data_IF_570780125437
#
_entry.id   IF_570780125437
#
_cell.length_a   1.000
_cell.length_b   1.000
_cell.length_c   1.000
_cell.angle_alpha   90.00
_cell.angle_beta   90.00
_cell.angle_gamma   90.00
#
_symmetry.space_group_name_H-M   'P 1'
#
loop_
_entity.id
_entity.type
_entity.pdbx_description
1 polymer ?
#
# COMPACT_ATOMS: atom_id res chain seq x y z
N UNK A 1 -9.33 0.39 -2.57
CA UNK A 1 -9.22 1.18 -0.99
C UNK A 1 -8.35 0.41 -0.46
N UNK A 2 -8.93 -0.85 0.23
CA UNK A 2 -7.62 -0.95 0.86
C UNK A 2 -6.32 -1.35 0.99
N UNK A 3 -5.96 -2.07 -0.50
CA UNK A 3 -4.87 -2.05 -1.37
C UNK A 3 -3.92 -0.96 -1.57
N UNK A 4 -4.53 0.34 -1.47
CA UNK A 4 -4.02 1.83 -1.26
C UNK A 4 -3.59 1.84 0.31
N UNK A 5 -4.57 1.54 1.30
CA UNK A 5 -4.68 1.49 2.45
C UNK A 5 -3.67 0.91 2.74
N UNK A 6 -3.16 0.14 2.48
CA UNK A 6 -1.99 -1.11 3.39
C UNK A 6 -0.61 -0.32 2.75
N UNK A 7 -0.86 0.21 1.33
CA UNK A 7 0.49 0.77 1.42
C UNK A 7 0.70 2.09 1.73
N UNK A 8 0.05 2.84 2.00
CA UNK A 8 0.03 3.95 2.84
C UNK A 8 0.87 4.05 4.34
N UNK A 9 0.26 2.87 4.73
CA UNK A 9 0.54 2.19 5.65
C UNK A 9 2.09 1.65 6.19
N UNK A 10 2.86 1.37 4.85
CA UNK A 10 3.84 1.28 4.91
C UNK A 10 4.84 2.43 4.27
N UNK A 11 4.95 3.17 3.42
CA UNK A 11 5.41 4.08 2.42
C UNK A 11 4.97 5.17 2.58
N UNK A 12 4.12 5.78 3.10
CA UNK A 12 3.41 6.72 3.19
C UNK A 12 3.73 7.84 4.23
N UNK A 13 4.02 8.69 3.59
CA UNK A 13 4.53 10.16 4.73
C UNK A 13 3.99 10.21 5.41
N UNK A 14 4.49 10.22 6.89
CA UNK A 14 4.25 10.89 8.61
C UNK A 14 3.60 11.85 8.10
N UNK A 15 4.17 12.90 8.02
CA UNK A 15 3.03 14.19 7.25
C UNK A 15 1.76 13.83 7.04
N UNK A 16 2.17 13.73 5.94
CA UNK A 16 0.16 13.08 5.29
C UNK A 16 -0.27 12.36 6.39
N UNK A 17 0.19 11.07 6.89
CA UNK A 17 -0.25 10.30 7.40
C UNK A 17 -0.66 10.48 8.67
N UNK A 18 -0.27 11.49 9.46
CA UNK A 18 -0.03 11.23 10.97
C UNK A 18 0.58 10.11 11.55
N UNK A 19 0.83 9.27 11.22
CA UNK A 19 1.38 7.89 11.43
C UNK A 19 2.39 7.91 11.33
N UNK A 20 3.59 6.64 11.92
CA UNK A 20 5.12 6.69 12.16
C UNK A 20 4.51 5.76 10.62
N UNK A 21 6.03 5.90 9.87
CA UNK A 21 6.12 5.31 8.80
C UNK A 21 6.72 4.17 9.12
N UNK A 22 5.82 2.50 8.32
CA UNK A 22 6.53 1.29 7.94
C UNK A 22 5.63 1.01 9.40
N UNK A 23 4.49 1.18 10.27
CA UNK A 23 4.01 1.01 10.89
C UNK A 23 3.28 -0.62 10.63
N UNK A 24 2.84 -1.24 9.61
CA UNK A 24 2.18 -2.07 9.40
C UNK A 24 3.50 -3.32 9.38
N UNK A 25 4.30 -3.11 8.76
CA UNK A 25 5.91 -4.02 8.60
C UNK A 25 6.19 -4.50 10.24
N UNK A 26 6.46 -3.64 10.75
CA UNK A 26 6.77 -3.65 12.52
C UNK A 26 5.90 -4.87 13.13
N UNK A 27 4.16 -4.53 13.30
CA UNK A 27 3.02 -5.21 13.58
C UNK A 27 3.00 -6.68 13.14
N UNK A 28 3.73 -6.47 11.34
CA UNK A 28 4.12 -7.81 11.20
C UNK A 28 2.78 -8.47 10.01
N UNK A 29 1.85 -7.28 9.42
CA UNK A 29 0.55 -7.85 8.84
C UNK A 29 0.82 -8.07 7.54
N UNK A 30 0.39 -8.91 7.01
CA UNK A 30 0.48 -9.68 5.99
C UNK A 30 -0.29 -8.86 4.65
N UNK A 31 0.15 -7.60 4.39
CA UNK A 31 -0.63 -6.66 3.51
C UNK A 31 -0.19 -7.30 1.99
N UNK A 32 -0.56 -7.29 1.06
CA UNK A 32 -0.08 -7.57 -0.76
C UNK A 32 1.44 -6.47 -0.39
N UNK A 33 1.21 -5.61 -0.19
CA UNK A 33 2.73 -4.80 -0.55
C UNK A 33 3.77 -5.43 0.53
N UNK A 34 3.51 -6.34 1.50
CA UNK A 34 4.54 -6.62 2.36
C UNK A 34 4.84 -8.38 1.44
N UNK A 35 3.74 -8.65 1.24
CA UNK A 35 3.94 -10.11 0.50
C UNK A 35 4.96 -10.03 -0.79
N UNK A 36 4.44 -8.71 -1.28
CA UNK A 36 4.95 -8.51 -2.99
C UNK A 36 6.61 -8.05 -2.49
N UNK A 37 6.91 -7.44 -1.07
CA UNK A 37 8.21 -7.25 -1.12
C UNK A 37 9.17 -8.26 -0.72
N UNK A 38 8.25 -9.19 0.35
CA UNK A 38 9.02 -10.24 0.36
C UNK A 38 9.26 -11.22 -0.85
N UNK A 39 8.66 -11.61 -1.52
CA UNK A 39 8.47 -11.95 -2.64
C UNK A 39 9.67 -11.42 -3.72
N UNK A 40 9.75 -10.38 -3.89
CA UNK A 40 10.78 -9.56 -4.59
C UNK A 40 12.34 -9.47 -4.41
N UNK A 41 12.41 -9.56 -3.07
CA UNK A 41 13.86 -8.97 -2.28
C UNK A 41 14.41 -10.18 -1.94
N UNK A 42 15.39 -10.87 -2.78
CA UNK A 42 16.72 -11.42 -2.59
C UNK A 42 18.43 -11.20 -1.67
N UNK A 43 18.80 -11.79 -1.04
CA UNK A 43 19.81 -11.51 -0.35
C UNK A 43 19.80 -10.90 0.75
N UNK A 44 20.53 -9.41 0.79
CA UNK A 44 20.68 -8.65 1.66
C UNK A 44 19.24 -8.18 2.23
N UNK A 45 18.71 -7.23 0.97
CA UNK A 45 17.19 -6.95 0.89
C UNK A 45 15.96 -7.76 1.48
N UNK A 46 15.71 -9.36 1.85
CA UNK A 46 14.74 -9.64 2.06
C UNK A 46 15.03 -10.14 3.35
N UNK A 47 16.69 -9.96 3.68
CA UNK A 47 17.16 -10.00 5.36
C UNK A 47 16.97 -9.09 5.86
N UNK A 48 17.21 -7.61 5.44
CA UNK A 48 16.38 -6.45 6.04
C UNK A 48 15.34 -6.45 6.24
N UNK A 49 14.30 -6.99 4.99
CA UNK A 49 13.17 -6.88 5.10
C UNK A 49 12.32 -7.50 6.70
N UNK A 50 12.63 -9.10 6.73
CA UNK A 50 12.25 -10.39 7.70
C UNK A 50 12.82 -9.50 9.01
N UNK A 51 13.91 -9.08 8.96
CA UNK A 51 14.19 -8.69 10.37
C UNK A 51 13.64 -7.63 11.00
N UNK A 52 12.76 -6.79 10.36
CA UNK A 52 11.78 -5.62 11.18
C UNK A 52 10.47 -6.27 11.22
N UNK A 53 9.54 -7.23 10.08
CA UNK A 53 8.50 -7.59 9.46
C UNK A 53 8.27 -8.73 11.10
N UNK A 54 7.24 -8.05 11.52
CA UNK A 54 6.27 -8.22 12.96
C UNK A 54 7.47 -8.19 14.24
N UNK A 55 8.47 -7.48 14.15
CA UNK A 55 9.26 -6.46 15.16
C UNK A 55 9.05 -5.52 16.15
N UNK A 56 8.32 -5.84 17.38
CA UNK A 56 7.86 -4.57 17.85
C UNK A 56 9.47 -4.11 18.31
N UNK A 57 10.40 -4.15 18.54
CA UNK A 57 11.22 -3.85 18.66
C UNK A 57 12.72 -3.21 17.73
N UNK A 58 12.17 -3.15 16.56
CA UNK A 58 12.73 -2.71 15.89
C UNK A 58 13.19 -1.02 15.41
N UNK A 59 14.02 -0.57 15.28
CA UNK A 59 14.22 1.02 15.50
C UNK A 59 13.38 1.89 14.10
N UNK A 60 13.41 3.00 14.72
CA UNK A 60 13.21 4.15 13.70
C UNK A 60 14.56 3.89 12.28
N UNK A 61 15.48 4.03 12.81
CA UNK A 61 16.65 3.67 11.58
C UNK A 61 16.18 2.22 10.40
N UNK A 62 16.22 1.08 11.34
CA UNK A 62 15.53 -0.08 10.56
C UNK A 62 14.33 0.01 9.72
N UNK A 63 13.25 0.47 10.17
CA UNK A 63 12.08 0.88 9.56
C UNK A 63 12.30 1.55 8.32
N UNK A 64 13.25 2.73 8.54
CA UNK A 64 13.28 3.47 7.69
C UNK A 64 13.96 3.17 6.17
N UNK A 65 15.44 2.20 6.69
CA UNK A 65 16.11 1.00 5.73
C UNK A 65 15.48 0.26 5.02
N UNK A 66 14.36 -0.26 5.90
CA UNK A 66 13.30 -1.39 5.83
C UNK A 66 12.71 -0.42 4.44
N UNK A 67 11.84 0.41 4.82
CA UNK A 67 10.84 1.06 3.43
C UNK A 67 11.92 1.64 2.74
N UNK A 68 12.84 1.84 2.36
CA UNK A 68 13.44 2.55 1.40
C UNK A 68 14.02 0.94 0.46
N UNK A 69 14.06 -0.09 1.43
CA UNK A 69 14.19 -1.05 0.03
C UNK A 69 12.85 -1.68 -0.46
N UNK A 70 11.71 -1.44 0.33
CA UNK A 70 10.62 -2.04 -0.06
C UNK A 70 9.99 -0.97 -1.17
N UNK A 71 11.06 0.53 -1.71
CA UNK A 71 10.63 1.33 -2.92
C UNK A 71 11.82 0.97 -3.65
N UNK A 72 12.73 0.66 -3.47
CA UNK A 72 13.58 -0.12 -4.49
C UNK A 72 13.02 -1.27 -5.29
N UNK A 73 12.36 -1.92 -4.56
CA UNK A 73 11.60 -3.37 -5.19
C UNK A 73 10.60 -3.20 -5.96
N UNK A 74 10.22 -1.62 -6.03
CA UNK A 74 9.05 -1.59 -7.41
C UNK A 74 7.56 -1.43 -6.94
N UNK A 75 7.49 -2.10 -5.68
CA UNK A 75 6.24 -2.69 -5.04
C UNK A 75 5.03 -1.52 -5.11
N UNK A 76 5.34 0.03 -5.12
CA UNK A 76 4.09 0.96 -5.21
C UNK A 76 3.67 1.17 -6.65
N UNK A 77 4.49 0.61 -7.61
CA UNK A 77 4.12 0.63 -8.93
C UNK A 77 2.92 -0.57 -8.80
N UNK A 78 3.34 -1.74 -8.86
CA UNK A 78 2.46 -3.23 -8.83
C UNK A 78 1.12 -2.78 -7.96
N UNK A 79 1.37 -2.20 -6.91
CA UNK A 79 -0.18 -2.08 -6.03
C UNK A 79 -0.90 -0.80 -6.68
N UNK A 80 -0.39 0.18 -7.52
CA UNK A 80 -1.06 1.34 -8.20
C UNK A 80 -1.37 0.42 -9.58
N UNK A 81 -1.20 -0.52 -10.37
CA UNK A 81 -1.76 -1.15 -11.14
C UNK A 81 -2.66 -1.94 -10.57
N UNK A 82 -2.71 -2.77 -9.85
CA UNK A 82 -3.71 -3.59 -9.03
C UNK A 82 -4.99 -2.70 -8.80
N UNK A 83 -4.46 -1.20 -8.11
CA UNK A 83 -5.48 -0.83 -7.68
C UNK A 83 -6.59 -0.15 -8.64
N UNK A 84 -5.93 0.46 -9.75
CA UNK A 84 -6.10 0.53 -11.13
C UNK A 84 -6.99 -0.62 -12.06
N UNK A 85 -6.67 -1.71 -11.72
CA UNK A 85 -7.26 -2.90 -12.09
C UNK A 85 -9.00 -2.81 -11.85
N UNK A 86 -8.28 -3.48 -10.52
CA UNK A 86 -9.74 -3.00 -9.24
C UNK A 86 -11.34 -1.68 -9.50
N UNK A 87 -10.27 -0.08 -9.98
CA UNK A 87 -11.26 0.93 -9.98
C UNK A 87 -12.24 0.76 -11.36
N UNK A 88 -11.15 -0.08 -12.72
CA UNK A 88 -11.83 -0.14 -13.80
C UNK A 88 -12.68 -0.44 -13.76
N UNK A 89 -12.39 -2.30 -12.89
CA UNK A 89 -13.83 -3.04 -13.09
C UNK A 89 -14.93 -2.48 -11.87
N UNK A 90 -15.33 -2.03 -11.22
CA UNK A 90 -15.91 -0.91 -10.38
C UNK A 90 -16.65 0.11 -11.75
N UNK A 91 -15.96 0.55 -12.04
CA UNK A 91 -16.22 1.73 -13.24
C UNK A 91 -17.43 0.86 -13.63
N UNK A 92 -16.51 -0.46 -14.80
CA UNK A 92 -17.53 -1.32 -15.40
C UNK A 92 -18.93 -1.82 -14.76
N UNK A 93 -18.95 -2.05 -13.85
CA UNK A 93 -19.71 -2.60 -12.71
C UNK A 93 -20.95 -1.26 -12.36
N UNK A 94 -20.82 -0.23 -12.74
CA UNK A 94 -21.58 0.69 -12.43
C UNK A 94 -22.34 1.56 -13.90
N UNK A 95 -21.75 0.74 -15.13
CA UNK A 95 -22.26 1.52 -16.09
C UNK A 95 -23.97 1.13 -16.37
N UNK A 96 -24.57 -0.46 -16.31
CA UNK A 96 -25.79 -0.31 -15.90
C UNK A 96 -26.78 -0.23 -14.81
N UNK A 97 -26.11 0.74 -13.83
CA UNK A 97 -26.86 1.18 -12.95
C UNK A 97 -27.21 2.47 -12.73
N UNK A 98 -28.50 3.06 -12.60
CA UNK A 98 -29.32 3.90 -12.78
C UNK A 98 -29.98 4.40 -11.81
N UNK A 99 -29.59 4.39 -10.78
CA UNK A 99 -29.87 4.71 -9.90
C UNK A 99 -29.53 5.86 -9.46
N UNK A 100 -29.75 6.83 -8.74
CA UNK A 100 -29.96 8.29 -8.28
C UNK A 100 -28.45 9.01 -7.61
N UNK A 101 -27.24 7.66 -7.00
CA UNK A 101 -26.35 7.53 -6.40
C UNK A 101 -25.31 7.53 -7.50
N UNK A 102 -25.30 7.18 -8.77
CA UNK A 102 -24.41 6.64 -9.69
C UNK A 102 -23.12 7.75 -9.75
N UNK A 103 -23.50 8.98 -9.70
CA UNK A 103 -22.10 10.37 -10.05
C UNK A 103 -21.30 10.33 -8.57
N UNK A 104 -22.07 10.06 -7.69
CA UNK A 104 -21.67 9.82 -6.10
C UNK A 104 -20.39 8.70 -5.90
N UNK A 105 -21.16 7.28 -6.79
CA UNK A 105 -20.53 6.58 -6.81
C UNK A 105 -19.04 6.42 -7.63
N UNK A 106 -19.29 6.89 -8.49
CA UNK A 106 -17.90 7.51 -9.28
C UNK A 106 -16.96 8.17 -9.45
N UNK A 107 -17.50 9.61 -8.43
CA UNK A 107 -16.44 10.37 -7.35
C UNK A 107 -15.96 9.71 -6.29
N UNK A 108 -16.47 8.73 -5.56
CA UNK A 108 -15.67 7.99 -4.60
C UNK A 108 -14.88 6.80 -5.27
N UNK A 109 -14.82 6.89 -6.76
CA UNK A 109 -14.30 5.55 -6.98
C UNK A 109 -13.17 6.92 -7.29
N UNK A 110 -13.26 7.94 -8.16
CA UNK A 110 -12.03 8.65 -8.40
C UNK A 110 -11.10 9.31 -7.14
N UNK A 111 -12.03 8.93 -6.33
CA UNK A 111 -10.98 9.52 -5.11
C UNK A 111 -10.33 8.58 -4.04
N UNK A 112 -10.73 7.48 -4.51
CA UNK A 112 -9.79 6.12 -3.75
C UNK A 112 -8.50 6.15 -5.14
N UNK A 113 -8.37 6.10 -6.10
CA UNK A 113 -7.26 6.47 -7.27
C UNK A 113 -6.59 7.78 -7.33
N UNK A 114 -6.99 8.61 -6.56
CA UNK A 114 -6.17 10.22 -6.14
C UNK A 114 -5.46 10.31 -4.99
N UNK A 115 -6.02 9.21 -4.11
CA UNK A 115 -5.52 9.29 -2.86
C UNK A 115 -3.87 9.44 -2.90
N UNK A 116 -3.28 10.67 -2.69
CA UNK A 116 -1.91 10.92 -2.46
C UNK A 116 -1.49 10.10 -1.25
N UNK A 117 -0.29 9.41 -2.20
CA UNK A 117 0.70 8.54 -1.00
C UNK A 117 1.37 9.56 -0.15
#
# INVERSE_FOLDING_TARGET
FQITDDLIGIIGDSKITKKPVGNDIREGKKTLPIILAIKKAKGKNRKTILRVFGNSKASKQQIRLTVNVIRSLGVEEEVRNMTLKYAQRAEKSLRTYTGTAKDEMISLLASVISRRM
#
